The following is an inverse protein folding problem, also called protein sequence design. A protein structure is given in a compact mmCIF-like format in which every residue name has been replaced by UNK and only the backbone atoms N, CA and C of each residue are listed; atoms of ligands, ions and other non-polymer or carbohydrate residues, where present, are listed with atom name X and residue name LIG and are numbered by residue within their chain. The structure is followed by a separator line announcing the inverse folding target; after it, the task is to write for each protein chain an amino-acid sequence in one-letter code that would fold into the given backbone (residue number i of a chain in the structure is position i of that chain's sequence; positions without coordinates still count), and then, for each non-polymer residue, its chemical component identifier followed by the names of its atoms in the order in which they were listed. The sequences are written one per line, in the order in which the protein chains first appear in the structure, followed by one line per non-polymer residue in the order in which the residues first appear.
data_IF_503920532967
#
_entry.id   IF_503920532967
#
_cell.length_a   1.000
_cell.length_b   1.000
_cell.length_c   1.000
_cell.angle_alpha   90.00
_cell.angle_beta   90.00
_cell.angle_gamma   90.00
#
_symmetry.space_group_name_H-M   'P 1'
#
loop_
_entity.id
_entity.type
_entity.pdbx_description
1 polymer ?
#
# COMPACT_ATOMS: atom_id res chain seq x y z
N UNK A 1 -2.27 -14.13 -24.02
CA UNK A 1 -3.44 -13.71 -22.87
C UNK A 1 -2.62 -12.74 -21.49
N UNK A 2 -3.24 -11.95 -21.26
CA UNK A 2 -2.34 -10.81 -20.23
C UNK A 2 -2.43 -12.01 -19.14
N UNK A 3 -1.21 -11.64 -18.75
CA UNK A 3 -0.75 -11.92 -17.17
C UNK A 3 -1.48 -11.46 -15.96
N UNK A 4 -2.23 -12.16 -15.71
CA UNK A 4 -2.77 -11.60 -14.06
C UNK A 4 -2.28 -11.94 -12.64
N UNK A 5 -1.65 -11.53 -11.92
CA UNK A 5 -0.69 -11.92 -10.68
C UNK A 5 -1.13 -11.43 -9.29
N UNK A 6 -1.80 -12.07 -8.17
CA UNK A 6 -2.22 -11.81 -7.05
C UNK A 6 -1.10 -11.36 -5.97
N UNK A 7 -0.51 -10.76 -5.13
CA UNK A 7 0.41 -10.89 -4.71
C UNK A 7 -0.03 -10.74 -3.32
N UNK A 8 -0.05 -11.64 -2.14
CA UNK A 8 -0.76 -12.14 -1.26
C UNK A 8 -2.33 -12.02 -1.31
N UNK A 9 -2.52 -12.51 -2.91
CA UNK A 9 -4.11 -13.20 -3.03
C UNK A 9 -4.17 -14.07 -4.22
N UNK A 10 -4.84 -14.68 -3.39
CA UNK A 10 -5.67 -15.62 -4.53
C UNK A 10 -6.32 -16.15 -5.30
N UNK A 11 -6.11 -16.16 -6.60
CA UNK A 11 -7.57 -16.42 -7.62
C UNK A 11 -7.85 -17.65 -7.53
N UNK A 12 -8.63 -18.09 -7.72
CA UNK A 12 -8.88 -19.68 -7.39
C UNK A 12 -9.35 -19.82 -9.05
N UNK A 13 -7.95 -20.73 -9.42
CA UNK A 13 -7.25 -20.89 -10.53
C UNK A 13 -6.25 -22.55 -10.76
N UNK A 14 -6.10 -22.91 -12.05
CA UNK A 14 -5.39 -23.99 -12.01
C UNK A 14 -3.70 -23.23 -12.64
N UNK A 15 -3.78 -22.13 -12.17
CA UNK A 15 -2.65 -21.34 -12.81
C UNK A 15 -2.09 -21.34 -12.21
N UNK A 16 -0.90 -20.63 -11.93
CA UNK A 16 -0.08 -20.55 -10.72
C UNK A 16 -0.06 -18.72 -10.88
N UNK A 17 -1.14 -18.76 -10.48
CA UNK A 17 -1.38 -16.98 -10.03
C UNK A 17 -0.76 -16.34 -8.65
N UNK A 18 -0.64 -16.53 -8.04
CA UNK A 18 -0.22 -16.11 -6.53
C UNK A 18 0.82 -16.01 -6.38
N UNK A 19 1.60 -14.91 -5.91
CA UNK A 19 2.90 -14.84 -5.58
C UNK A 19 2.79 -14.39 -3.97
N UNK A 20 4.02 -14.99 -3.16
CA UNK A 20 3.83 -14.50 -2.05
C UNK A 20 4.53 -13.15 -1.63
N UNK A 21 3.99 -12.55 -0.46
CA UNK A 21 4.24 -11.14 -0.06
C UNK A 21 5.66 -11.28 0.62
N UNK A 22 5.91 -12.81 1.03
CA UNK A 22 7.46 -12.98 1.54
C UNK A 22 8.25 -13.43 0.53
N UNK A 23 7.89 -13.12 -0.66
CA UNK A 23 8.80 -13.03 -1.52
C UNK A 23 9.56 -12.20 -2.23
N UNK A 24 10.65 -12.35 -3.14
CA UNK A 24 11.66 -11.12 -3.91
C UNK A 24 11.32 -11.32 -4.99
N UNK A 25 10.03 -11.86 -5.68
CA UNK A 25 9.31 -12.35 -7.00
C UNK A 25 9.12 -10.67 -7.69
N UNK A 26 9.70 -10.29 -8.81
CA UNK A 26 9.71 -9.38 -10.01
C UNK A 26 8.04 -9.07 -10.71
N UNK A 27 7.85 -7.69 -10.90
CA UNK A 27 6.42 -7.48 -11.58
C UNK A 27 6.87 -6.77 -12.88
N UNK A 28 7.62 -7.18 -13.33
CA UNK A 28 8.35 -6.86 -14.75
C UNK A 28 7.54 -7.17 -15.75
N UNK A 29 7.33 -8.77 -15.99
CA UNK A 29 6.52 -9.46 -16.85
C UNK A 29 4.60 -9.68 -16.63
N UNK A 30 4.81 -8.87 -15.38
CA UNK A 30 3.10 -8.85 -14.83
C UNK A 30 2.17 -7.90 -15.89
N UNK A 31 1.34 -8.00 -16.56
CA UNK A 31 0.58 -7.15 -17.38
C UNK A 31 -0.41 -6.81 -15.63
N UNK A 32 -1.38 -7.17 -15.23
CA UNK A 32 -2.02 -6.73 -14.09
C UNK A 32 -1.57 -7.40 -12.72
N UNK A 33 -1.59 -6.42 -11.50
CA UNK A 33 -1.00 -6.82 -10.47
C UNK A 33 -2.46 -6.30 -9.62
N UNK A 34 -2.63 -7.41 -8.79
CA UNK A 34 -3.61 -7.36 -7.87
C UNK A 34 -3.02 -7.75 -6.27
N UNK A 35 -2.98 -6.83 -5.45
CA UNK A 35 -2.33 -6.87 -4.52
C UNK A 35 -3.07 -6.76 -3.34
N UNK A 36 -3.06 -7.85 -2.26
CA UNK A 36 -3.65 -7.73 -0.84
C UNK A 36 -2.75 -7.88 0.05
N UNK A 37 -3.20 -6.72 0.69
CA UNK A 37 -2.20 -6.04 2.24
C UNK A 37 -1.94 -6.96 3.27
N UNK A 38 -2.21 -8.82 3.31
CA UNK A 38 -2.29 -9.43 4.19
C UNK A 38 -1.31 -10.22 4.81
N UNK A 39 -0.69 -10.01 5.79
CA UNK A 39 0.73 -10.70 6.26
C UNK A 39 -0.03 -11.83 6.83
N UNK A 40 0.42 -13.31 6.47
CA UNK A 40 -0.21 -14.33 7.28
C UNK A 40 0.32 -14.46 8.70
N UNK A 41 -0.27 -14.57 9.79
CA UNK A 41 -0.02 -14.65 10.89
C UNK A 41 0.79 -16.32 10.77
N UNK A 42 1.97 -16.35 11.57
CA UNK A 42 2.86 -17.57 11.40
C UNK A 42 3.64 -17.34 12.68
N UNK A 43 3.51 -18.47 14.05
CA UNK A 43 3.75 -18.65 15.27
C UNK A 43 5.46 -18.82 15.26
N UNK A 44 6.00 -18.71 13.96
CA UNK A 44 7.38 -19.31 14.20
C UNK A 44 8.33 -17.80 13.46
N UNK A 45 7.38 -16.73 13.59
CA UNK A 45 7.79 -15.49 12.96
C UNK A 45 7.68 -14.54 14.30
N UNK A 46 6.95 -14.97 15.09
CA UNK A 46 6.51 -14.19 16.29
C UNK A 46 7.51 -13.88 17.07
N UNK A 47 8.14 -13.25 18.05
CA UNK A 47 8.98 -13.37 18.89
C UNK A 47 8.62 -13.88 20.76
N UNK A 48 7.38 -13.54 20.42
CA UNK A 48 6.26 -13.89 21.74
C UNK A 48 4.98 -14.50 21.19
N UNK A 49 4.33 -15.75 22.40
CA UNK A 49 2.32 -15.60 22.04
C UNK A 49 1.59 -14.18 22.09
N UNK A 50 2.47 -13.63 23.87
CA UNK A 50 1.72 -12.43 23.91
C UNK A 50 2.35 -11.31 23.14
N UNK A 51 1.36 -10.05 22.63
CA UNK A 51 1.60 -8.89 22.25
C UNK A 51 2.45 -8.39 22.94
N UNK A 52 3.45 -7.47 21.72
CA UNK A 52 3.81 -6.49 22.33
C UNK A 52 3.39 -5.01 22.42
N UNK A 53 2.49 -4.14 23.50
CA UNK A 53 1.88 -2.97 23.65
C UNK A 53 0.25 -3.42 22.17
N UNK A 54 0.34 -4.95 22.47
CA UNK A 54 -1.42 -4.41 21.98
C UNK A 54 -0.99 -5.42 20.74
N UNK A 55 0.10 -5.09 19.99
CA UNK A 55 0.27 -5.87 18.85
C UNK A 55 1.47 -6.57 18.66
N UNK A 56 1.46 -7.35 17.33
CA UNK A 56 2.36 -8.53 17.51
C UNK A 56 3.62 -7.85 17.16
N UNK A 57 4.90 -8.53 17.63
CA UNK A 57 5.73 -8.35 17.53
C UNK A 57 6.36 -9.19 16.76
N UNK A 58 7.11 -9.28 15.74
CA UNK A 58 7.86 -10.23 15.16
C UNK A 58 9.51 -10.75 15.56
N UNK A 59 9.81 -11.60 15.42
CA UNK A 59 11.00 -12.40 15.74
C UNK A 59 12.31 -10.99 15.59
N UNK A 60 13.51 -11.60 16.70
CA UNK A 60 14.55 -10.97 16.10
C UNK A 60 15.29 -11.08 14.23
N UNK A 61 15.23 -12.54 14.70
CA UNK A 61 15.51 -12.64 13.13
C UNK A 61 14.97 -12.97 11.83
N UNK A 62 12.96 -12.38 12.34
CA UNK A 62 12.17 -12.51 10.99
C UNK A 62 11.97 -11.31 10.49
N UNK A 63 12.53 -10.22 11.98
CA UNK A 63 12.50 -8.76 11.50
C UNK A 63 13.52 -8.11 11.04
N UNK A 64 14.81 -8.58 10.10
CA UNK A 64 15.21 -8.07 9.26
C UNK A 64 14.74 -8.53 7.87
N UNK A 65 14.03 -9.61 7.56
CA UNK A 65 13.03 -10.00 6.45
C UNK A 65 12.32 -9.54 6.24
N UNK A 66 11.26 -8.98 6.84
CA UNK A 66 9.96 -8.47 6.84
C UNK A 66 10.35 -7.14 6.48
N UNK A 67 11.13 -6.56 6.66
CA UNK A 67 11.84 -5.03 6.30
C UNK A 67 12.10 -5.36 4.92
N UNK A 68 12.97 -5.91 4.81
CA UNK A 68 13.51 -6.65 2.95
C UNK A 68 12.57 -6.61 2.36
N UNK A 69 11.19 -7.86 2.24
CA UNK A 69 9.88 -7.37 1.79
C UNK A 69 9.01 -6.73 1.42
N UNK A 70 9.09 -5.65 2.76
CA UNK A 70 8.65 -4.26 2.31
C UNK A 70 9.44 -3.20 1.58
N UNK A 71 10.39 -3.54 1.66
CA UNK A 71 11.56 -2.16 0.79
C UNK A 71 11.03 -3.01 -0.78
N UNK A 72 11.18 -4.32 -0.83
CA UNK A 72 11.57 -4.80 -2.11
C UNK A 72 10.06 -4.52 -2.71
N UNK A 73 8.61 -5.12 -2.35
CA UNK A 73 7.45 -4.47 -2.60
C UNK A 73 7.13 -3.28 -2.78
N UNK A 74 7.51 -2.29 -1.87
CA UNK A 74 7.68 -0.81 -2.01
C UNK A 74 8.13 -0.56 -3.39
N UNK A 75 9.34 -0.74 -3.55
CA UNK A 75 9.46 -0.56 -5.13
C UNK A 75 9.35 -1.25 -6.01
N UNK A 76 9.17 -2.96 -6.16
CA UNK A 76 8.47 -3.21 -7.28
C UNK A 76 7.42 -2.82 -7.75
N UNK A 77 6.28 -2.16 -6.75
CA UNK A 77 4.93 -1.75 -6.70
C UNK A 77 5.26 -0.18 -7.28
N UNK A 78 5.87 0.73 -6.90
CA UNK A 78 6.53 1.94 -7.03
C UNK A 78 6.82 1.67 -9.16
N UNK A 79 7.55 0.40 -9.38
CA UNK A 79 7.98 0.54 -10.69
C UNK A 79 6.76 0.13 -11.61
N UNK A 80 6.38 -0.79 -11.14
CA UNK A 80 4.97 -0.94 -11.78
C UNK A 80 4.00 -0.02 -12.41
N UNK A 81 3.77 0.96 -10.99
CA UNK A 81 2.86 2.32 -11.48
C UNK A 81 3.52 2.88 -12.57
N UNK A 82 4.91 3.04 -12.39
CA UNK A 82 5.68 4.49 -13.06
C UNK A 82 5.85 3.77 -14.57
N UNK A 83 5.29 3.06 -14.56
CA UNK A 83 5.60 2.10 -16.10
C UNK A 83 3.60 1.93 -16.79
N UNK A 84 3.46 2.87 -16.20
CA UNK A 84 1.72 2.72 -16.36
C UNK A 84 0.99 1.72 -15.94
N UNK A 85 1.46 0.88 -14.86
CA UNK A 85 0.43 -0.35 -14.65
C UNK A 85 -0.66 0.44 -13.93
N UNK A 86 -1.77 -0.50 -13.92
CA UNK A 86 -2.89 -0.44 -12.55
C UNK A 86 -3.03 -1.60 -11.95
N UNK A 87 -2.57 -0.97 -10.67
CA UNK A 87 -2.36 -1.75 -9.28
C UNK A 87 -3.92 -1.95 -8.96
N UNK A 88 -4.26 -3.32 -8.69
CA UNK A 88 -5.52 -3.33 -8.26
C UNK A 88 -4.89 -3.48 -6.42
N UNK A 89 -5.57 -2.84 -5.66
CA UNK A 89 -5.39 -2.93 -4.08
C UNK A 89 -6.67 -4.20 -3.67
N UNK A 90 -7.00 -5.22 -2.97
CA UNK A 90 -7.96 -5.33 -2.22
C UNK A 90 -7.88 -5.11 -0.54
N UNK A 91 -8.35 -4.68 -0.29
CA UNK A 91 -8.46 -3.62 1.26
C UNK A 91 -9.00 -4.26 2.04
N UNK A 92 -7.93 -5.13 2.87
CA UNK A 92 -7.70 -6.22 3.77
C UNK A 92 -8.16 -5.06 5.38
N UNK A 93 -8.09 -5.63 6.40
CA UNK A 93 -7.70 -5.50 7.76
C UNK A 93 -6.16 -4.53 7.91
N UNK A 94 -6.31 -3.20 8.30
CA UNK A 94 -5.45 -2.88 8.83
C UNK A 94 -4.67 -3.33 9.77
N UNK A 95 -3.41 -3.83 9.55
CA UNK A 95 -3.00 -4.38 11.10
C UNK A 95 -1.56 -3.55 11.34
N UNK A 96 -1.44 -3.59 12.61
CA UNK A 96 -0.02 -2.63 12.89
C UNK A 96 1.20 -4.02 13.85
N UNK A 97 1.98 -3.72 13.61
CA UNK A 97 2.99 -5.24 13.90
C UNK A 97 4.46 -4.14 14.68
N UNK A 98 5.29 -4.51 15.30
CA UNK A 98 6.68 -4.01 15.76
C UNK A 98 7.76 -4.73 15.03
N UNK A 99 8.98 -4.25 15.27
CA UNK A 99 10.16 -5.12 14.06
C UNK A 99 11.38 -4.46 14.99
N UNK A 100 12.37 -5.51 15.26
CA UNK A 100 13.09 -5.43 15.82
C UNK A 100 14.57 -4.52 14.71
N UNK A 101 14.99 -3.29 15.28
CA UNK A 101 15.86 -2.42 14.93
C UNK A 101 17.19 -2.78 14.87
N UNK A 102 17.35 -4.28 15.69
CA UNK A 102 18.86 -4.80 15.92
C UNK A 102 19.91 -3.42 16.54
N UNK A 103 18.97 -2.24 17.16
CA UNK A 103 19.99 -1.22 18.28
C UNK A 103 20.00 -2.10 19.22
N UNK A 104 20.64 -1.72 20.41
CA UNK A 104 20.89 -2.77 21.62
C UNK A 104 21.23 -1.29 22.02
N UNK A 105 20.21 -0.85 23.75
CA UNK A 105 21.20 -0.16 25.05
C UNK A 105 21.26 -1.64 25.78
N UNK A 106 22.35 -0.95 26.64
CA UNK A 106 23.12 -1.87 27.61
C UNK A 106 22.97 -0.62 28.62
N UNK A 107 22.11 -1.43 29.84
CA UNK A 107 22.09 -0.32 31.03
C UNK A 107 22.79 -1.65 32.37
N UNK A 108 23.27 -0.73 33.36
CA UNK A 108 24.35 -1.49 34.74
C UNK A 108 25.53 -1.69 34.37
N UNK A 109 26.53 -2.63 35.25
CA UNK A 109 27.08 -2.70 35.30
C UNK A 109 27.84 -4.13 35.49
N UNK A 110 28.73 -4.78 34.65
CA UNK A 110 29.16 -6.47 35.10
C UNK A 110 27.67 -7.27 35.06
N UNK A 111 27.84 -8.29 36.14
CA UNK A 111 26.69 -9.33 36.34
C UNK A 111 25.21 -8.61 36.19
N UNK A 112 25.13 -7.53 36.09
CA UNK A 112 23.64 -6.54 36.15
C UNK A 112 23.52 -5.89 35.03
N UNK A 113 24.12 -6.51 33.71
CA UNK A 113 24.05 -5.58 32.81
C UNK A 113 22.72 -5.77 32.07
N UNK A 114 21.50 -5.20 31.76
CA UNK A 114 20.68 -5.30 31.28
C UNK A 114 20.57 -4.78 29.71
N UNK A 115 20.51 -5.64 28.96
CA UNK A 115 20.37 -5.57 27.52
C UNK A 115 18.72 -5.06 27.45
N UNK A 116 18.30 -3.87 26.33
CA UNK A 116 17.39 -3.56 26.05
C UNK A 116 17.15 -3.54 24.54
N UNK A 117 16.50 -4.36 23.33
CA UNK A 117 16.51 -4.08 21.91
C UNK A 117 15.83 -3.13 21.80
N UNK A 118 15.62 -2.68 21.27
CA UNK A 118 14.97 -1.37 20.29
C UNK A 118 13.96 -1.68 19.47
N UNK A 119 12.83 -1.87 19.30
CA UNK A 119 12.09 -2.00 18.16
C UNK A 119 10.95 -0.88 17.46
N UNK A 120 10.77 -0.48 16.06
CA UNK A 120 10.09 0.40 15.92
C UNK A 120 8.51 -0.53 14.59
N UNK A 121 7.66 0.32 14.77
CA UNK A 121 6.28 -0.30 14.66
C UNK A 121 6.43 0.11 12.84
N UNK A 122 5.10 -0.96 12.91
CA UNK A 122 5.04 -1.24 10.74
C UNK A 122 3.56 -1.49 10.42
N UNK A 123 3.42 -1.43 9.51
CA UNK A 123 2.09 -2.02 9.05
C UNK A 123 1.79 -2.59 7.74
N UNK A 124 0.66 -3.53 7.78
CA UNK A 124 0.93 -4.66 6.39
C UNK A 124 0.72 -3.63 5.30
N UNK A 125 -0.26 -2.36 5.46
CA UNK A 125 -0.08 -1.01 4.41
C UNK A 125 1.19 -0.17 4.16
N UNK A 126 2.66 -0.95 4.67
CA UNK A 126 3.80 -0.42 4.31
C UNK A 126 4.50 -0.65 3.10
N UNK A 127 4.07 -1.83 2.86
CA UNK A 127 4.16 -2.18 1.24
C UNK A 127 3.62 -1.25 0.10
N UNK A 128 2.90 -0.54 0.21
CA UNK A 128 2.35 0.26 -0.69
C UNK A 128 3.52 1.53 -0.46
N UNK A 129 3.35 2.07 -1.74
CA UNK A 129 4.58 2.94 -2.06
C UNK A 129 3.73 4.35 -2.22
N UNK A 130 2.79 4.68 -0.96
CA UNK A 130 1.58 5.68 -1.14
C UNK A 130 0.78 5.59 0.53
N UNK A 131 0.86 6.88 0.58
CA UNK A 131 0.09 7.52 1.99
C UNK A 131 -1.53 7.39 1.69
N UNK A 132 -2.80 6.77 1.96
CA UNK A 132 -3.55 7.06 2.34
C UNK A 132 -4.05 6.96 3.73
N UNK A 133 -5.33 7.58 4.16
CA UNK A 133 -5.95 7.47 5.07
C UNK A 133 -7.15 6.22 5.36
N UNK A 134 -6.87 5.24 6.23
CA UNK A 134 -7.53 4.16 6.68
C UNK A 134 -8.20 3.98 7.82
N UNK A 135 -9.71 3.69 7.78
CA UNK A 135 -10.25 3.68 8.98
C UNK A 135 -10.30 2.32 9.11
N UNK A 136 -10.84 1.44 10.63
CA UNK A 136 -10.86 0.24 10.78
C UNK A 136 -12.75 0.48 10.63
N UNK A 137 -13.65 -1.00 10.00
CA UNK A 137 -15.14 -0.66 9.83
C UNK A 137 -15.37 -1.97 8.97
N UNK A 138 -15.71 -2.98 10.04
CA UNK A 138 -16.66 -4.48 9.24
C UNK A 138 -18.03 -4.03 8.87
N UNK A 139 -18.37 -4.62 7.88
CA UNK A 139 -19.56 -5.00 7.10
C UNK A 139 -19.61 -6.04 5.62
N UNK A 140 -21.15 -5.72 5.36
CA UNK A 140 -20.91 -6.77 4.20
C UNK A 140 -21.86 -5.96 2.75
N UNK A 141 -22.37 -5.07 3.33
CA UNK A 141 -23.59 -3.98 2.64
C UNK A 141 -22.51 -3.36 1.72
N UNK A 142 -22.01 -3.62 0.15
CA UNK A 142 -21.61 -2.71 -0.26
C UNK A 142 -22.72 -2.23 -1.80
N UNK A 143 -22.34 -0.68 -1.95
CA UNK A 143 -22.93 -0.66 -2.87
C UNK A 143 -21.85 -0.32 -4.12
N UNK A 144 -22.36 -0.30 -5.92
CA UNK A 144 -21.48 0.13 -6.51
C UNK A 144 -21.86 1.60 -6.77
N UNK A 145 -21.30 2.23 -7.06
CA UNK A 145 -21.12 3.78 -7.62
C UNK A 145 -20.36 4.18 -8.69
N UNK A 146 -19.50 3.73 -9.22
CA UNK A 146 -19.76 3.44 -11.16
C UNK A 146 -19.91 2.67 -11.91
N UNK A 147 -19.93 2.99 -13.21
CA UNK A 147 -20.79 1.94 -14.28
C UNK A 147 -19.45 1.02 -14.15
N UNK A 148 -18.41 1.63 -14.59
CA UNK A 148 -17.01 0.89 -14.38
C UNK A 148 -16.88 -0.88 -13.71
N UNK A 149 -17.19 -0.67 -12.40
CA UNK A 149 -17.52 -1.61 -11.86
C UNK A 149 -18.96 -2.39 -11.51
N UNK A 150 -19.35 -1.98 -12.30
CA UNK A 150 -21.17 -3.09 -12.19
C UNK A 150 -21.07 -4.34 -12.58
N UNK A 151 -19.84 -4.53 -13.48
CA UNK A 151 -19.86 -5.88 -13.80
C UNK A 151 -18.98 -6.77 -12.42
N UNK A 152 -18.36 -6.58 -12.07
CA UNK A 152 -17.84 -6.93 -10.68
C UNK A 152 -18.10 -7.09 -9.56
N UNK A 153 -19.16 -5.95 -9.29
CA UNK A 153 -20.08 -6.24 -8.40
C UNK A 153 -21.01 -7.30 -8.61
N UNK A 154 -21.62 -7.25 -9.35
CA UNK A 154 -23.09 -7.71 -9.87
C UNK A 154 -22.61 -9.66 -9.81
N UNK A 155 -21.30 -9.58 -9.86
CA UNK A 155 -20.38 -11.05 -10.32
C UNK A 155 -20.23 -11.59 -8.74
N UNK A 156 -19.80 -10.66 -7.81
CA UNK A 156 -19.10 -11.24 -6.72
C UNK A 156 -20.20 -10.49 -5.13
N UNK A 157 -21.18 -9.45 -5.43
CA UNK A 157 -21.77 -9.06 -4.15
C UNK A 157 -21.84 -10.27 -3.07
N UNK A 158 -22.33 -11.72 -3.12
CA UNK A 158 -22.10 -12.13 -2.48
C UNK A 158 -20.43 -12.83 -1.52
N UNK A 159 -19.75 -12.63 -2.02
CA UNK A 159 -18.59 -12.73 -2.14
C UNK A 159 -17.69 -11.12 -1.20
N UNK A 160 -18.59 -10.46 -1.35
CA UNK A 160 -18.00 -8.66 -1.19
C UNK A 160 -18.08 -8.65 0.26
N UNK A 161 -16.97 -8.17 0.82
CA UNK A 161 -16.87 -7.65 2.49
C UNK A 161 -16.34 -6.38 3.03
N UNK A 162 -16.42 -5.89 3.52
CA UNK A 162 -15.47 -4.74 4.24
C UNK A 162 -15.13 -4.77 6.01
N UNK A 163 -13.92 -4.39 5.46
CA UNK A 163 -13.00 -4.13 7.24
C UNK A 163 -12.10 -2.90 7.07
N UNK A 164 -12.15 -2.53 6.38
CA UNK A 164 -12.02 -0.76 6.83
C UNK A 164 -12.72 0.43 5.63
N UNK A 165 -12.27 1.54 5.66
CA UNK A 165 -12.96 2.07 4.43
C UNK A 165 -11.57 3.28 4.53
N UNK A 166 -11.63 3.68 3.41
CA UNK A 166 -10.05 5.00 2.70
C UNK A 166 -10.70 6.29 3.46
N UNK A 167 -10.14 7.55 3.17
CA UNK A 167 -10.27 8.93 3.07
C UNK A 167 -10.16 8.95 1.82
N UNK A 168 -11.39 10.21 1.91
CA UNK A 168 -11.75 10.20 0.19
C UNK A 168 -11.40 11.55 -0.36
N UNK A 169 -10.30 12.26 0.40
CA UNK A 169 -9.60 13.44 -0.11
C UNK A 169 -8.10 13.30 -1.40
N UNK A 170 -7.98 11.96 -1.85
CA UNK A 170 -6.91 11.42 -2.88
C UNK A 170 -7.35 10.47 -3.82
N UNK A 171 -8.76 10.75 -3.90
CA UNK A 171 -9.77 9.71 -4.43
C UNK A 171 -10.56 10.82 -5.99
N UNK A 172 -10.03 9.92 -7.15
CA UNK A 172 -10.53 10.90 -8.57
C UNK A 172 -11.76 10.84 -8.33
N UNK A 173 -12.06 9.47 -8.32
CA UNK A 173 -13.41 8.86 -8.55
C UNK A 173 -13.79 7.67 -7.55
N UNK A 174 -15.02 7.43 -7.14
CA UNK A 174 -15.40 6.71 -5.60
C UNK A 174 -16.08 5.44 -6.60
N UNK A 175 -15.68 4.55 -6.44
CA UNK A 175 -16.36 3.12 -6.80
C UNK A 175 -17.11 2.37 -5.98
N UNK A 176 -16.87 1.97 -4.90
CA UNK A 176 -17.57 1.45 -3.58
C UNK A 176 -17.79 2.06 -2.61
N UNK A 177 -19.34 2.36 -2.28
CA UNK A 177 -19.71 3.04 -0.31
C UNK A 177 -20.23 1.67 0.09
N UNK A 178 -20.34 2.26 1.38
CA UNK A 178 -21.42 1.60 2.05
C UNK A 178 -22.68 2.04 1.67
N UNK A 179 -24.12 1.36 1.96
CA UNK A 179 -25.90 1.56 2.00
C UNK A 179 -25.61 2.86 2.12
N UNK A 180 -25.04 3.22 3.21
CA UNK A 180 -25.89 5.28 3.35
C UNK A 180 -24.34 6.32 2.67
N UNK A 181 -23.73 5.68 1.78
CA UNK A 181 -23.14 6.29 1.25
C UNK A 181 -21.53 7.13 2.18
N UNK A 182 -21.87 7.16 2.86
CA UNK A 182 -21.27 7.75 3.86
C UNK A 182 -19.59 7.66 4.18
N UNK A 183 -19.22 6.26 3.92
CA UNK A 183 -18.00 5.27 3.86
C UNK A 183 -18.01 4.98 2.32
N UNK A 184 -16.73 5.58 2.09
CA UNK A 184 -15.75 4.84 1.13
C UNK A 184 -14.84 3.72 1.08
N UNK A 185 -15.81 2.53 -0.08
CA UNK A 185 -14.59 1.01 0.23
C UNK A 185 -14.20 0.86 -0.54
N UNK A 186 -14.23 1.60 -1.81
CA UNK A 186 -12.76 1.66 -2.91
C UNK A 186 -13.33 2.89 -4.44
N UNK A 187 -12.08 3.11 -4.86
CA UNK A 187 -12.04 3.76 -5.74
C UNK A 187 -11.10 3.61 -6.41
N UNK A 188 -10.60 4.65 -6.99
CA UNK A 188 -9.25 5.05 -7.59
C UNK A 188 -8.02 6.42 -7.74
N UNK A 189 -7.43 6.17 -7.76
CA UNK A 189 -6.11 6.88 -7.29
C UNK A 189 -4.93 7.10 -8.49
N UNK A 190 -4.99 7.77 -9.44
CA UNK A 190 -4.34 7.93 -10.45
C UNK A 190 -3.27 8.35 -10.08
N UNK A 191 -2.03 8.41 -9.99
CA UNK A 191 -0.43 8.28 -10.29
C UNK A 191 -0.13 9.24 -11.48
N UNK A 192 1.51 9.46 -11.44
CA UNK A 192 1.91 10.33 -12.98
C UNK A 192 1.48 9.62 -13.97
N UNK A 193 1.79 8.24 -14.01
CA UNK A 193 2.03 7.56 -15.21
C UNK A 193 1.16 6.09 -15.16
N UNK A 194 0.89 5.66 -14.19
CA UNK A 194 -0.34 4.43 -13.66
C UNK A 194 -1.43 4.87 -12.72
N UNK A 195 -2.08 3.76 -12.81
CA UNK A 195 -3.33 3.84 -11.68
C UNK A 195 -3.49 3.14 -10.30
N UNK A 196 -4.00 3.36 -9.00
CA UNK A 196 -4.32 2.47 -8.11
C UNK A 196 -5.46 2.49 -7.90
N UNK A 197 -6.38 1.27 -7.82
CA UNK A 197 -7.88 1.04 -7.88
C UNK A 197 -8.27 0.13 -6.77
N UNK A 198 -8.54 0.90 -5.70
CA UNK A 198 -9.03 0.08 -4.14
C UNK A 198 -10.13 -0.78 -4.61
N UNK A 199 -10.27 -1.98 -4.48
CA UNK A 199 -11.41 -3.19 -4.63
C UNK A 199 -11.14 -3.15 -2.62
N UNK A 200 -13.08 -3.30 -2.13
CA UNK A 200 -13.58 -3.95 -1.36
C UNK A 200 -12.69 -5.58 -1.40
N UNK A 201 -12.40 -6.22 0.10
CA UNK A 201 -12.35 -7.45 0.16
C UNK A 201 -13.31 -8.68 -0.63
N UNK A 202 -12.48 -9.31 -1.12
CA UNK A 202 -13.14 -10.29 -2.22
C UNK A 202 -13.09 -11.56 -1.15
N UNK A 203 -13.53 -12.59 -0.99
CA UNK A 203 -13.76 -13.28 0.07
C UNK A 203 -13.38 -14.80 -0.74
N UNK A 204 -12.11 -15.40 -1.68
CA UNK A 204 -12.31 -16.48 -2.15
C UNK A 204 -12.62 -17.84 -1.02
N UNK A 205 -11.45 -17.51 0.18
CA UNK A 205 -11.50 -18.38 1.30
C UNK A 205 -12.97 -18.98 1.53
N UNK A 206 -13.82 -19.62 1.22
CA UNK A 206 -14.80 -20.17 1.77
C UNK A 206 -14.46 -21.58 1.81
N UNK A 207 -15.53 -22.45 2.95
CA UNK A 207 -15.61 -24.17 2.71
C UNK A 207 -16.03 -24.45 1.63
N UNK A 208 -17.52 -23.11 0.93
CA UNK A 208 -17.90 -23.83 -0.06
C UNK A 208 -17.23 -23.75 -1.64
N UNK A 209 -15.73 -23.85 -1.41
CA UNK A 209 -15.48 -23.17 -2.83
C UNK A 209 -14.04 -24.26 -2.86
N UNK A 210 -14.20 -25.06 -1.48
CA UNK A 210 -13.26 -26.37 -1.54
C UNK A 210 -13.98 -27.63 -2.21
N UNK A 211 -13.41 -28.23 -2.23
CA UNK A 211 -13.77 -30.03 -3.28
C UNK A 211 -14.40 -31.13 -1.89
N UNK A 212 -13.20 -30.50 -0.43
CA UNK A 212 -13.82 -31.65 0.49
C UNK A 212 -12.82 -30.43 1.45
N UNK A 213 -13.53 -30.41 3.39
CA UNK A 213 -12.80 -30.26 3.83
C UNK A 213 -11.39 -30.09 4.55
N UNK A 214 -11.03 -31.08 3.93
CA UNK A 214 -9.32 -31.42 4.51
C UNK A 214 -8.59 -31.47 2.58
N UNK A 215 -9.32 -30.88 1.94
CA UNK A 215 -8.53 -30.64 0.68
C UNK A 215 -8.35 -28.90 0.40
N UNK A 216 -7.19 -28.73 0.05
CA UNK A 216 -6.60 -27.64 -0.53
C UNK A 216 -7.22 -27.14 -1.92
N UNK A 217 -7.77 -28.20 -2.36
CA UNK A 217 -8.11 -28.03 -4.19
C UNK A 217 -9.24 -27.01 -3.96
N UNK A 218 -9.29 -26.28 -5.13
CA UNK A 218 -10.39 -25.33 -5.75
C UNK A 218 -11.55 -26.69 -6.28
N UNK A 219 -13.03 -26.29 -5.84
CA UNK A 219 -13.96 -26.91 -7.05
C UNK A 219 -14.52 -25.95 -7.93
N UNK A 220 -15.15 -26.52 -8.82
CA UNK A 220 -15.42 -26.09 -10.11
C UNK A 220 -16.35 -25.19 -9.99
N UNK A 221 -17.07 -24.40 -8.68
CA UNK A 221 -17.57 -23.40 -8.66
C UNK A 221 -16.64 -22.44 -8.44
N UNK A 222 -15.41 -22.32 -7.54
CA UNK A 222 -14.48 -21.67 -7.38
C UNK A 222 -13.36 -21.49 -8.67
N UNK A 223 -13.16 -22.17 -9.56
CA UNK A 223 -12.70 -21.89 -10.42
C UNK A 223 -13.43 -21.21 -11.80
N UNK A 224 -14.75 -21.49 -11.90
CA UNK A 224 -15.41 -20.61 -12.42
C UNK A 224 -15.61 -18.99 -11.84
N UNK A 225 -15.35 -18.89 -10.92
CA UNK A 225 -15.35 -17.64 -10.21
C UNK A 225 -14.06 -16.83 -10.69
N UNK A 226 -13.39 -17.63 -9.80
CA UNK A 226 -11.92 -17.44 -10.69
C UNK A 226 -11.54 -16.85 -12.07
N UNK A 227 -12.21 -17.73 -12.98
CA UNK A 227 -11.98 -17.00 -14.29
C UNK A 227 -12.90 -15.64 -14.51
N UNK A 228 -14.26 -15.77 -13.84
CA UNK A 228 -14.95 -14.45 -13.74
C UNK A 228 -14.65 -13.55 -13.64
N UNK A 229 -13.82 -13.60 -12.26
CA UNK A 229 -12.99 -12.45 -11.59
C UNK A 229 -11.96 -11.61 -12.97
N UNK A 230 -11.09 -12.90 -13.21
CA UNK A 230 -9.57 -12.34 -14.44
C UNK A 230 -10.33 -11.59 -15.31
N UNK A 231 -11.62 -12.46 -15.61
CA UNK A 231 -12.43 -11.23 -16.94
C UNK A 231 -12.64 -10.00 -16.22
N UNK A 232 -13.26 -9.87 -15.37
CA UNK A 232 -13.67 -8.56 -15.17
C UNK A 232 -12.60 -7.41 -14.93
N UNK A 233 -11.62 -8.24 -14.12
CA UNK A 233 -10.57 -7.74 -13.89
C UNK A 233 -10.11 -6.79 -15.17
N UNK A 234 -9.52 -7.88 -16.24
CA UNK A 234 -9.14 -7.57 -17.55
C UNK A 234 -10.01 -6.73 -18.18
N UNK A 235 -11.27 -6.86 -18.04
CA UNK A 235 -12.80 -5.92 -19.12
C UNK A 235 -11.68 -4.01 -18.51
N UNK A 236 -12.16 -4.18 -16.85
CA UNK A 236 -11.55 -2.94 -16.02
C UNK A 236 -10.60 -2.39 -16.28
N UNK A 237 -9.52 -3.34 -16.74
CA UNK A 237 -8.51 -2.76 -16.72
C UNK A 237 -8.11 -1.74 -18.46
N UNK A 238 -8.69 -2.47 -19.21
CA UNK A 238 -8.82 -2.42 -20.55
C UNK A 238 -10.21 -0.58 -20.45
N UNK A 239 -10.75 -0.62 -19.77
CA UNK A 239 -11.81 0.29 -19.62
C UNK A 239 -10.94 2.07 -18.79
N UNK A 240 -10.09 1.09 -17.92
CA UNK A 240 -9.71 2.51 -17.09
C UNK A 240 -8.80 2.95 -18.50
N UNK A 241 -7.49 2.44 -19.13
CA UNK A 241 -6.93 2.72 -19.79
C UNK A 241 -7.45 3.16 -21.31
N UNK A 242 -8.78 2.87 -21.07
CA UNK A 242 -9.21 3.59 -22.98
C UNK A 242 -9.73 4.86 -22.23
N UNK A 243 -10.30 5.10 -20.92
CA UNK A 243 -10.45 6.44 -20.35
C UNK A 243 -9.00 7.23 -20.54
N UNK A 244 -7.84 6.77 -20.12
CA UNK A 244 -7.00 7.24 -20.23
C UNK A 244 -6.81 8.23 -21.32
N UNK A 245 -6.71 7.09 -22.59
CA UNK A 245 -6.72 7.49 -23.76
C UNK A 245 -7.30 8.81 -24.58
N UNK A 246 -8.80 8.47 -24.26
CA UNK A 246 -9.83 9.69 -24.37
C UNK A 246 -9.37 10.66 -23.72
N UNK A 247 -8.66 10.55 -23.16
CA UNK A 247 -8.20 11.69 -21.89
C UNK A 247 -7.03 12.42 -22.20
N UNK A 248 -6.35 12.31 -23.27
CA UNK A 248 -5.22 12.95 -23.63
C UNK A 248 -5.49 13.82 -24.35
N UNK A 249 -5.39 15.19 -23.68
CA UNK A 249 -5.88 15.88 -24.33
C UNK A 249 -5.14 16.46 -25.39
N UNK A 250 -5.29 16.34 -26.95
CA UNK A 250 -4.62 16.62 -28.08
C UNK A 250 -3.24 17.86 -27.83
N UNK A 251 -1.90 17.68 -28.21
CA UNK A 251 -1.06 18.63 -28.42
C UNK A 251 -1.64 20.38 -29.10
N UNK A 252 -2.56 19.82 -29.38
CA UNK A 252 -3.47 21.82 -29.58
C UNK A 252 -3.53 22.43 -28.62
N UNK A 253 -3.98 21.73 -27.68
CA UNK A 253 -4.14 22.55 -26.29
C UNK A 253 -2.66 23.25 -25.64
N UNK A 254 -1.87 22.47 -25.87
CA UNK A 254 -0.77 23.31 -25.76
C UNK A 254 0.07 24.45 -26.87
N UNK A 255 -0.36 24.75 -27.49
CA UNK A 255 -0.47 25.84 -28.46
C UNK A 255 -0.52 26.95 -27.81
N UNK A 256 1.00 27.89 -27.47
CA UNK A 256 0.73 29.38 -27.32
C UNK A 256 -0.34 30.08 -27.75
N UNK A 257 -1.32 30.03 -28.37
CA UNK A 257 -2.53 31.13 -28.86
C UNK A 257 -3.41 30.47 -27.55
N UNK A 258 -3.40 29.46 -26.79
CA UNK A 258 -5.11 29.53 -25.89
C UNK A 258 -4.43 29.23 -24.83
N UNK A 259 -3.50 29.83 -24.22
CA UNK A 259 -2.42 29.91 -22.52
C UNK A 259 -3.07 31.06 -22.28
N UNK A 260 -4.21 31.14 -21.21
CA UNK A 260 -4.53 32.45 -20.89
C UNK A 260 -3.40 32.53 -19.97
N UNK A 261 -3.60 34.30 -19.89
CA UNK A 261 -2.05 35.06 -19.44
C UNK A 261 -2.33 34.60 -17.62
N UNK A 262 -3.72 34.81 -17.19
CA UNK A 262 -3.58 34.36 -15.91
C UNK A 262 -2.84 32.74 -15.32
N UNK A 263 -3.22 32.03 -16.28
CA UNK A 263 -2.41 30.86 -15.50
C UNK A 263 -0.82 30.68 -15.96
N UNK A 264 -0.16 31.25 -16.69
CA UNK A 264 1.12 31.66 -16.52
C UNK A 264 1.73 32.85 -15.53
N UNK A 265 0.92 33.52 -15.16
CA UNK A 265 1.33 34.48 -14.14
C UNK A 265 0.93 33.19 -12.56
N UNK A 266 0.02 32.96 -12.60
CA UNK A 266 -0.33 31.64 -11.34
C UNK A 266 0.80 30.30 -11.07
N UNK A 267 1.36 29.93 -12.39
CA UNK A 267 2.66 28.83 -12.63
C UNK A 267 3.78 29.63 -12.24
N UNK A 268 3.95 30.95 -12.65
CA UNK A 268 5.12 31.62 -12.16
C UNK A 268 4.87 32.04 -10.42
N UNK A 269 4.27 32.63 -9.94
CA UNK A 269 4.34 32.71 -8.97
C UNK A 269 4.36 30.84 -7.66
N UNK A 270 4.00 29.96 -8.36
CA UNK A 270 4.04 29.24 -7.72
C UNK A 270 5.90 28.65 -8.01
N UNK A 271 6.58 28.67 -9.07
CA UNK A 271 7.20 28.36 -9.25
C UNK A 271 8.54 29.13 -8.25
N UNK A 272 8.13 30.28 -7.91
CA UNK A 272 8.63 31.37 -7.24
C UNK A 272 8.34 31.13 -5.72
N UNK A 273 7.40 30.27 -5.19
CA UNK A 273 7.18 29.87 -3.63
C UNK A 273 8.09 28.87 -3.86
N UNK A 274 8.16 27.96 -4.68
CA UNK A 274 8.82 26.77 -4.49
C UNK A 274 9.81 27.02 -4.42
N UNK A 275 10.84 27.92 -5.36
CA UNK A 275 11.88 28.23 -4.86
C UNK A 275 12.47 29.02 -3.42
N UNK A 276 11.40 29.96 -3.06
CA UNK A 276 11.31 30.84 -1.40
C UNK A 276 11.46 29.63 -0.59
N UNK A 277 10.62 28.40 -0.50
CA UNK A 277 10.71 26.84 0.08
C UNK A 277 12.04 26.10 0.16
N UNK A 278 12.70 26.07 -0.85
CA UNK A 278 13.93 25.44 -1.28
C UNK A 278 14.84 26.17 -0.53
N UNK A 279 15.34 27.70 -0.65
CA UNK A 279 16.18 28.29 0.18
C UNK A 279 15.65 28.52 1.48
N UNK A 280 14.66 28.49 2.08
CA UNK A 280 13.90 28.32 3.66
C UNK A 280 14.77 26.48 4.25
N UNK A 281 14.14 25.85 3.65
CA UNK A 281 15.24 24.29 3.66
C UNK A 281 16.64 24.48 3.65
N UNK A 282 17.30 24.91 3.10
CA UNK A 282 18.84 24.89 2.77
C UNK A 282 19.41 26.20 4.06
N UNK A 283 18.63 27.38 4.64
CA UNK A 283 18.90 27.32 5.84
C UNK A 283 18.31 27.08 7.46
N UNK A 284 17.43 26.09 7.15
CA UNK A 284 17.16 25.23 8.32
C UNK A 284 18.05 24.43 8.47
N UNK A 285 18.62 23.87 7.48
CA UNK A 285 19.77 22.77 7.69
C UNK A 285 20.97 23.31 7.71
N UNK A 286 21.62 24.21 7.79
CA UNK A 286 22.68 25.59 8.10
C UNK A 286 22.54 25.55 9.58
N UNK A 287 21.50 25.93 9.89
CA UNK A 287 21.04 26.19 11.49
C UNK A 287 21.60 24.91 12.07
N UNK A 288 20.77 23.65 11.55
CA UNK A 288 21.00 22.74 12.25
C UNK A 288 22.39 22.25 12.18
N UNK A 289 23.16 22.21 11.62
CA UNK A 289 24.55 22.00 11.40
C UNK A 289 25.28 22.89 12.83
N UNK A 290 25.12 24.22 12.57
CA UNK A 290 25.36 25.40 13.61
C UNK A 290 25.13 24.98 15.30
N UNK A 291 23.72 24.40 15.44
CA UNK A 291 23.42 23.98 16.40
C UNK A 291 23.99 22.61 17.27
N UNK A 292 24.31 21.88 15.98
CA UNK A 292 25.30 20.52 16.42
C UNK A 292 26.21 20.68 17.43
N UNK A 293 27.34 21.77 16.50
CA UNK A 293 28.53 22.22 16.54
C UNK A 293 28.50 23.04 17.64
N UNK A 294 27.32 23.52 18.27
CA UNK A 294 27.68 24.42 19.39
C UNK A 294 27.25 23.53 20.86
N UNK A 295 26.25 22.60 20.44
CA UNK A 295 25.69 21.11 21.56
C UNK A 295 26.98 20.36 21.64
N UNK A 296 27.97 20.09 20.68
CA UNK A 296 28.99 19.03 20.99
C UNK A 296 30.28 20.08 21.91
N UNK A 297 30.42 21.74 21.63
CA UNK A 297 31.22 22.59 22.38
C UNK A 297 30.99 22.15 23.67
N UNK A 298 29.39 22.50 23.73
CA UNK A 298 28.96 22.14 25.14
C UNK A 298 28.94 21.52 26.00
N UNK A 299 28.88 19.94 25.49
CA UNK A 299 29.77 18.68 25.97
C UNK A 299 30.47 18.35 26.21
N UNK A 300 31.67 18.75 25.10
CA UNK A 300 33.09 18.89 25.76
C UNK A 300 33.38 20.32 26.79
N UNK A 301 33.01 21.02 26.85
CA UNK A 301 33.19 22.23 28.11
C UNK A 301 32.62 21.47 29.21
N UNK A 302 30.98 20.25 29.44
CA UNK A 302 30.91 20.14 30.51
C UNK A 302 31.82 19.14 31.09
N UNK A 303 32.02 18.08 30.22
CA UNK A 303 33.31 17.26 30.37
C UNK A 303 34.65 17.02 30.95
N UNK A 304 34.75 18.80 30.89
CA UNK A 304 36.18 18.92 31.22
C UNK A 304 36.08 19.85 32.75
N UNK A 305 34.88 19.88 33.07
CA UNK A 305 34.38 20.56 34.44
C UNK A 305 34.36 19.72 34.84
N UNK A 306 34.82 18.16 35.17
CA UNK A 306 34.24 17.40 35.93
C UNK A 306 35.39 16.25 35.80
N UNK A 307 36.87 16.91 35.39
CA UNK A 307 38.37 16.02 36.03
C UNK A 307 38.93 16.72 36.65
#
# INVERSE_FOLDING_TARGET
MKEIKGIGFTIPSKEDDYIDLESLSSLSDVDIAIFSPNIRYNYNNVSSISPYQGDTLFSESYSPRMKEYLAHWRNELKSYLARGGNLYVVLTEKESYYVYTGTRNSSGTGRNTRITNHVAPISNYNFLPFDITYHKSQGTKIIPKSNLIKDLYNNFKDILTYEMYIGCNKLQDVYFTTKNGDKTLGGIVSTENGNIIFLPKIDFDREEFYADEDEETWNEKALQKGIAFKNCIAALDKAIRNEVEKSVKPDWINKSEFNIKSAEVIKQKKIKHEEEIQKRKEKIEELELLYEEQDSQKTYCMNRVNH
#
